data_IF_041141156475
#
_entry.id   IF_041141156475
#
_cell.length_a   1.000
_cell.length_b   1.000
_cell.length_c   1.000
_cell.angle_alpha   90.00
_cell.angle_beta   90.00
_cell.angle_gamma   90.00
#
_symmetry.space_group_name_H-M   'P 1'
#
loop_
_entity.id
_entity.type
_entity.pdbx_description
1 polymer ?
#
# COMPACT_ATOMS: atom_id res chain seq x y z
N UNK A 1 -8.34 -26.96 11.27
CA UNK A 1 -7.37 -25.51 10.77
C UNK A 1 -8.61 -25.09 9.48
N UNK A 2 -8.77 -23.76 10.07
CA UNK A 2 -9.67 -23.09 8.63
C UNK A 2 -8.59 -23.00 7.27
N UNK A 3 -9.03 -23.04 6.29
CA UNK A 3 -8.19 -22.82 5.05
C UNK A 3 -7.80 -21.81 4.96
N UNK A 4 -6.87 -21.41 4.90
CA UNK A 4 -6.34 -19.90 4.34
C UNK A 4 -6.68 -19.86 2.93
N UNK A 5 -7.22 -18.13 2.66
CA UNK A 5 -7.59 -17.80 1.64
C UNK A 5 -6.89 -16.47 0.95
N UNK A 6 -6.83 -15.99 -0.08
CA UNK A 6 -6.23 -14.74 -0.45
C UNK A 6 -7.60 -13.83 -1.00
N UNK A 7 -7.42 -12.51 -0.62
CA UNK A 7 -8.60 -12.13 -1.27
C UNK A 7 -7.75 -10.65 -1.60
N UNK A 8 -8.58 -9.53 -2.30
CA UNK A 8 -7.92 -8.43 -2.98
C UNK A 8 -8.66 -7.20 -2.79
N UNK A 9 -7.81 -5.98 -2.65
CA UNK A 9 -8.80 -5.12 -2.42
C UNK A 9 -8.48 -3.95 -3.57
N UNK A 10 -8.87 -3.66 -4.90
CA UNK A 10 -8.12 -2.18 -5.52
C UNK A 10 -8.69 -1.21 -4.91
N UNK A 11 -7.95 -0.60 -5.18
CA UNK A 11 -8.28 1.06 -4.51
C UNK A 11 -8.47 1.89 -6.08
N UNK A 12 -9.35 2.89 -6.14
CA UNK A 12 -9.33 2.85 -7.22
C UNK A 12 -8.72 4.34 -7.87
N UNK A 13 -9.04 4.90 -9.69
CA UNK A 13 -7.97 5.96 -9.53
C UNK A 13 -8.56 6.98 -9.15
N UNK A 14 -9.80 7.28 -9.12
CA UNK A 14 -10.35 8.30 -8.11
C UNK A 14 -10.24 8.41 -6.93
N UNK A 15 -10.34 7.07 -6.06
CA UNK A 15 -9.81 7.17 -4.48
C UNK A 15 -8.72 7.66 -4.28
N UNK A 16 -7.61 7.06 -5.26
CA UNK A 16 -6.10 7.68 -5.25
C UNK A 16 -5.63 8.86 -5.43
N UNK A 17 -6.64 9.64 -6.20
CA UNK A 17 -6.41 10.91 -6.40
C UNK A 17 -7.42 12.08 -5.40
N UNK A 18 -8.07 11.90 -4.85
CA UNK A 18 -8.74 12.42 -3.83
C UNK A 18 -7.90 11.97 -2.25
N UNK A 19 -6.65 11.35 -2.20
CA UNK A 19 -6.25 11.42 -0.74
C UNK A 19 -6.79 10.29 0.03
N UNK A 20 -7.70 9.43 -0.91
CA UNK A 20 -8.80 8.37 0.39
C UNK A 20 -7.77 7.57 0.47
N UNK A 21 -6.48 6.96 -0.15
CA UNK A 21 -5.48 5.82 -0.05
C UNK A 21 -5.58 5.17 1.88
N UNK A 22 -5.37 6.19 2.81
CA UNK A 22 -4.84 6.47 3.93
C UNK A 22 -6.27 5.34 4.74
N UNK A 23 -7.43 6.12 4.54
CA UNK A 23 -9.19 6.17 5.59
C UNK A 23 -8.80 4.54 5.09
N UNK A 24 -9.08 4.03 3.71
CA UNK A 24 -9.11 2.64 2.84
C UNK A 24 -8.34 2.07 3.88
N UNK A 25 -7.09 2.22 3.70
CA UNK A 25 -5.86 1.11 3.65
C UNK A 25 -6.15 0.93 5.39
N UNK A 26 -6.22 1.88 6.30
CA UNK A 26 -6.29 1.80 7.74
C UNK A 26 -7.93 1.08 8.34
N UNK A 27 -9.26 0.55 7.05
CA UNK A 27 -10.06 0.04 7.21
C UNK A 27 -9.82 -1.56 6.95
N UNK A 28 -9.39 -1.51 6.03
CA UNK A 28 -9.21 -2.86 5.20
C UNK A 28 -8.08 -3.57 6.64
N UNK A 29 -7.17 -3.11 7.01
CA UNK A 29 -6.40 -4.03 7.83
C UNK A 29 -7.05 -3.57 9.44
N UNK A 30 -7.51 -2.83 9.84
CA UNK A 30 -7.93 -3.18 11.16
C UNK A 30 -9.22 -4.12 11.14
N UNK A 31 -10.23 -3.77 10.45
CA UNK A 31 -11.79 -4.43 10.30
C UNK A 31 -11.62 -5.95 9.93
N UNK A 32 -10.81 -6.06 8.78
CA UNK A 32 -10.78 -7.57 8.23
C UNK A 32 -9.73 -8.55 9.58
N UNK A 33 -8.98 -7.79 10.25
CA UNK A 33 -7.89 -8.20 11.29
C UNK A 33 -7.07 -9.64 9.94
N UNK A 34 -7.42 -9.68 8.64
CA UNK A 34 -6.21 -10.20 7.98
C UNK A 34 -4.79 -9.86 7.67
N UNK A 35 -4.08 -11.07 7.31
CA UNK A 35 -2.56 -10.70 7.01
C UNK A 35 -2.47 -9.84 5.65
N UNK A 36 -2.01 -8.25 5.60
CA UNK A 36 -1.93 -7.90 4.61
C UNK A 36 -0.68 -8.48 3.96
N UNK A 37 -0.49 -9.38 2.84
CA UNK A 37 0.85 -10.21 2.10
C UNK A 37 1.21 -9.72 1.01
N UNK A 38 0.62 -8.36 0.45
CA UNK A 38 1.03 -7.99 -0.53
C UNK A 38 0.51 -6.52 -1.27
N UNK A 39 0.95 -5.90 -2.05
CA UNK A 39 0.57 -4.67 -2.50
C UNK A 39 1.76 -4.36 -3.53
N UNK A 40 0.77 -3.63 -4.76
CA UNK A 40 1.72 -3.29 -5.73
C UNK A 40 0.43 -2.17 -6.90
N UNK A 41 1.62 -1.27 -6.76
CA UNK A 41 0.72 0.03 -7.92
C UNK A 41 0.84 -0.64 -9.29
N UNK A 42 -0.37 -0.10 -10.12
CA UNK A 42 -0.54 -0.61 -11.27
C UNK A 42 -0.93 0.67 -12.24
N UNK A 43 -0.70 0.82 -13.47
CA UNK A 43 -1.03 1.91 -14.48
C UNK A 43 -1.44 1.07 -15.49
N UNK A 44 -2.75 0.62 -15.25
CA UNK A 44 -3.47 -0.85 -16.00
C UNK A 44 -3.46 -0.49 -18.08
N UNK A 45 -2.74 -1.13 -18.81
CA UNK A 45 -2.74 -0.82 -20.11
C UNK A 45 -4.52 -1.26 -20.40
N UNK A 46 -4.72 -1.18 -21.90
CA UNK A 46 -5.91 -1.28 -22.64
C UNK A 46 -6.71 -2.47 -22.22
N UNK A 47 -5.33 -3.75 -22.58
CA UNK A 47 -5.62 -5.00 -22.76
C UNK A 47 -5.79 -5.42 -21.00
N UNK A 48 -5.44 -5.02 -20.18
CA UNK A 48 -5.26 -5.35 -18.55
C UNK A 48 -7.17 -5.15 -18.21
N UNK A 49 -7.11 -3.64 -18.92
CA UNK A 49 -8.60 -3.14 -18.23
C UNK A 49 -9.43 -4.00 -18.60
N UNK A 50 -9.58 -4.45 -20.34
CA UNK A 50 -10.88 -5.10 -21.32
C UNK A 50 -11.20 -6.55 -20.48
N UNK A 51 -9.31 -7.10 -20.19
CA UNK A 51 -9.78 -8.73 -19.75
C UNK A 51 -10.11 -8.53 -18.38
N UNK A 52 -10.15 -7.44 -17.26
CA UNK A 52 -10.26 -7.45 -15.80
C UNK A 52 -11.90 -7.30 -16.37
N UNK A 53 -12.23 -6.35 -17.06
CA UNK A 53 -13.73 -6.04 -16.89
C UNK A 53 -14.78 -6.65 -17.49
N UNK A 54 -14.00 -7.90 -18.62
CA UNK A 54 -14.95 -9.67 -18.54
C UNK A 54 -15.04 -10.19 -17.67
N UNK A 55 -14.50 -10.00 -16.30
CA UNK A 55 -14.39 -11.06 -15.39
C UNK A 55 -15.59 -10.59 -14.40
N UNK A 56 -15.65 -9.32 -14.44
CA UNK A 56 -16.74 -8.63 -13.63
C UNK A 56 -18.15 -9.25 -13.55
N UNK A 57 -18.85 -9.33 -14.72
CA UNK A 57 -20.40 -9.71 -14.67
C UNK A 57 -19.91 -11.10 -15.03
N UNK A 58 -20.68 -11.79 -13.43
CA UNK A 58 -21.00 -13.41 -13.79
C UNK A 58 -22.40 -13.62 -13.65
N UNK A 59 -23.16 -12.74 -12.90
CA UNK A 59 -24.47 -13.02 -12.36
C UNK A 59 -25.67 -13.13 -13.52
N UNK A 60 -26.70 -14.07 -13.27
CA UNK A 60 -27.69 -14.28 -13.78
C UNK A 60 -29.24 -13.26 -13.63
N UNK A 61 -28.76 -13.02 -12.42
CA UNK A 61 -30.18 -12.47 -11.23
C UNK A 61 -30.34 -10.76 -12.01
N UNK A 62 -30.89 -10.27 -12.39
CA UNK A 62 -31.45 -8.68 -12.69
C UNK A 62 -30.42 -7.23 -12.41
N UNK A 63 -30.80 -8.10 -11.02
CA UNK A 63 -30.54 -6.58 -9.87
C UNK A 63 -28.74 -7.15 -9.54
N UNK A 64 -28.33 -8.01 -9.25
CA UNK A 64 -27.01 -8.63 -9.43
C UNK A 64 -25.84 -7.83 -10.55
N UNK A 65 -26.76 -8.33 -11.68
CA UNK A 65 -26.19 -8.20 -12.95
C UNK A 65 -25.99 -6.70 -13.31
N UNK A 66 -26.89 -5.78 -12.97
CA UNK A 66 -27.16 -4.40 -13.39
C UNK A 66 -25.46 -3.68 -12.33
N UNK A 67 -26.32 -4.47 -10.63
CA UNK A 67 -24.48 -3.68 -10.49
C UNK A 67 -23.68 -3.97 -10.77
N UNK A 68 -22.84 -5.32 -11.53
CA UNK A 68 -21.85 -5.67 -11.79
C UNK A 68 -21.35 -5.21 -13.13
N UNK A 69 -23.01 -4.89 -13.90
CA UNK A 69 -22.41 -3.78 -15.49
C UNK A 69 -22.18 -2.31 -15.17
N UNK A 70 -22.75 -1.72 -13.75
CA UNK A 70 -21.44 -0.13 -13.31
C UNK A 70 -20.46 -0.33 -13.46
N UNK A 71 -19.89 -1.69 -12.44
CA UNK A 71 -18.53 -1.76 -12.13
C UNK A 71 -17.33 -2.13 -13.31
N UNK A 72 -18.14 -3.05 -14.22
CA UNK A 72 -17.73 -3.15 -15.48
C UNK A 72 -17.41 -2.12 -16.18
N UNK A 73 -18.12 -0.86 -16.27
CA UNK A 73 -18.05 -0.27 -17.22
C UNK A 73 -17.47 1.10 -16.60
N UNK A 74 -17.62 1.28 -14.94
CA UNK A 74 -16.29 1.82 -14.38
C UNK A 74 -14.76 1.79 -14.82
N UNK A 75 -14.72 0.28 -14.96
CA UNK A 75 -13.28 -0.42 -15.04
C UNK A 75 -12.98 0.35 -16.32
N UNK A 76 -13.74 -0.30 -17.39
CA UNK A 76 -13.71 0.58 -18.85
C UNK A 76 -13.05 1.93 -19.03
N UNK A 77 -14.01 2.23 -18.07
CA UNK A 77 -13.67 4.20 -18.61
C UNK A 77 -12.51 4.32 -17.91
N UNK A 78 -12.30 3.89 -16.57
CA UNK A 78 -11.74 5.08 -15.13
C UNK A 78 -10.12 4.23 -15.23
N UNK A 79 -9.95 2.53 -15.89
CA UNK A 79 -8.57 2.45 -15.33
C UNK A 79 -7.60 2.19 -16.36
N UNK A 80 -7.68 2.73 -17.96
CA UNK A 80 -7.19 3.43 -18.74
C UNK A 80 -6.69 4.60 -19.50
N UNK A 81 -6.07 4.93 -20.62
CA UNK A 81 -6.10 6.17 -21.01
C UNK A 81 -5.81 7.18 -20.49
N UNK A 82 -6.05 8.28 -20.45
CA UNK A 82 -5.22 9.73 -20.09
C UNK A 82 -6.54 10.52 -19.18
N UNK A 83 -6.84 11.06 -18.13
CA UNK A 83 -7.63 11.74 -17.65
C UNK A 83 -6.89 13.11 -16.87
N UNK A 84 -7.54 14.34 -17.33
CA UNK A 84 -6.17 15.57 -17.33
C UNK A 84 -4.77 14.77 -16.90
N UNK A 85 -4.87 14.55 -18.32
CA UNK A 85 -3.39 14.39 -19.20
C UNK A 85 -2.23 13.22 -18.37
N UNK A 86 -3.04 12.37 -16.71
CA UNK A 86 -2.64 11.52 -16.25
C UNK A 86 -2.81 10.49 -16.81
N UNK A 87 -2.25 9.18 -16.79
CA UNK A 87 -2.74 8.03 -16.84
C UNK A 87 -3.28 7.47 -15.23
N UNK A 88 -4.65 6.68 -15.26
CA UNK A 88 -4.35 6.29 -14.35
C UNK A 88 -3.91 5.53 -13.29
N UNK A 89 -3.74 5.83 -11.90
CA UNK A 89 -2.69 4.91 -11.14
C UNK A 89 -3.91 4.10 -10.23
N UNK A 90 -4.02 2.98 -9.76
CA UNK A 90 -4.59 2.03 -8.69
C UNK A 90 -3.25 1.63 -7.84
N UNK A 91 -3.83 1.05 -6.88
CA UNK A 91 -3.41 0.39 -5.44
C UNK A 91 -3.86 -0.86 -5.10
N UNK A 92 -3.57 -2.13 -5.61
CA UNK A 92 -3.81 -3.64 -5.40
C UNK A 92 -3.17 -4.14 -4.39
N UNK A 93 -4.07 -4.59 -3.58
CA UNK A 93 -3.42 -5.09 -1.86
C UNK A 93 -4.03 -6.13 -1.61
N UNK A 94 -3.15 -7.48 -1.65
CA UNK A 94 -3.53 -8.42 -0.99
C UNK A 94 -3.47 -8.96 0.29
N UNK A 95 -4.73 -10.04 0.77
CA UNK A 95 -5.33 -9.77 2.41
C UNK A 95 -4.87 -11.90 2.17
N UNK A 96 -4.40 -12.14 2.93
CA UNK A 96 -4.33 -13.32 3.40
C UNK A 96 -4.75 -14.47 4.64
N UNK A 97 -5.55 -15.19 5.05
CA UNK A 97 -5.84 -15.61 6.18
C UNK A 97 -7.41 -16.60 5.95
N UNK A 98 -7.86 -16.85 6.81
CA UNK A 98 -9.24 -18.06 6.93
C UNK A 98 -10.34 -16.82 6.58
N UNK A 99 -11.43 -16.81 5.83
CA UNK A 99 -12.31 -16.51 5.17
C UNK A 99 -12.16 -14.80 4.45
N UNK A 100 -10.88 -15.13 4.22
CA UNK A 100 -10.04 -13.63 3.70
C UNK A 100 -11.24 -12.95 2.42
N UNK A 101 -12.30 -14.27 1.37
CA UNK A 101 -12.62 -13.32 0.09
C UNK A 101 -13.95 -12.70 1.28
N UNK A 102 -14.77 -13.27 2.06
CA UNK A 102 -15.34 -12.58 2.96
C UNK A 102 -15.66 -11.75 3.68
N UNK A 103 -14.47 -11.56 4.57
CA UNK A 103 -14.44 -10.78 5.48
C UNK A 103 -13.40 -8.50 4.70
N UNK A 104 -12.83 -9.41 3.81
CA UNK A 104 -12.89 -7.88 2.67
C UNK A 104 -13.91 -7.89 2.30
N UNK A 105 -15.29 -8.47 1.34
CA UNK A 105 -15.81 -8.12 0.81
C UNK A 105 -16.74 -7.80 1.84
N UNK A 106 -17.74 -8.16 2.78
CA UNK A 106 -18.28 -7.52 4.24
C UNK A 106 -17.37 -6.01 4.53
N UNK A 107 -15.98 -5.86 4.59
CA UNK A 107 -15.44 -4.39 4.99
C UNK A 107 -15.67 -3.53 3.48
N UNK A 108 -15.36 -3.75 2.43
CA UNK A 108 -15.67 -3.02 1.48
C UNK A 108 -16.79 -2.74 1.37
N UNK A 109 -17.86 -3.51 1.49
CA UNK A 109 -19.49 -3.52 1.18
C UNK A 109 -19.83 -3.59 0.36
N UNK A 110 -21.40 -3.75 0.02
CA UNK A 110 -22.09 -3.52 -1.42
C UNK A 110 -22.58 -2.41 -1.86
N UNK A 111 -22.27 -2.56 -2.86
CA UNK A 111 -23.01 -1.24 -3.60
C UNK A 111 -24.96 -1.07 -3.43
N UNK A 112 -25.07 -0.44 -2.60
CA UNK A 112 -26.14 -0.08 -2.52
C UNK A 112 -26.80 1.67 -3.29
N UNK A 113 -27.97 1.62 -3.38
CA UNK A 113 -28.53 2.89 -3.71
C UNK A 113 -28.72 3.44 -2.45
N UNK A 114 -28.75 5.15 -1.55
CA UNK A 114 -28.71 5.47 -0.65
C UNK A 114 -29.04 4.63 0.38
N UNK A 115 -27.89 4.44 1.25
CA UNK A 115 -27.94 4.49 2.93
C UNK A 115 -26.72 4.99 3.58
N UNK A 116 -26.57 5.58 4.84
CA UNK A 116 -25.92 6.68 5.37
C UNK A 116 -24.98 6.23 6.68
N UNK A 117 -24.90 4.96 6.73
CA UNK A 117 -24.91 3.90 7.58
C UNK A 117 -23.25 4.29 8.02
N UNK A 118 -22.43 4.65 7.46
CA UNK A 118 -21.18 4.77 7.31
C UNK A 118 -19.98 3.43 7.68
N UNK A 119 -20.78 2.76 7.85
CA UNK A 119 -19.83 1.42 8.32
C UNK A 119 -18.72 0.78 7.46
N UNK A 120 -19.51 0.22 6.45
CA UNK A 120 -18.25 -0.35 4.86
C UNK A 120 -17.24 0.98 4.21
N UNK A 121 -16.75 0.41 3.79
CA UNK A 121 -15.35 1.37 2.95
C UNK A 121 -16.65 2.00 1.59
N UNK A 122 -17.56 1.63 1.08
CA UNK A 122 -18.02 2.33 0.19
C UNK A 122 -19.39 3.14 0.47
N UNK A 123 -19.62 3.17 2.19
CA UNK A 123 -20.55 3.56 2.59
C UNK A 123 -19.62 4.83 2.66
N UNK A 124 -18.66 5.20 2.80
CA UNK A 124 -17.88 6.34 3.23
C UNK A 124 -17.00 6.82 2.07
N UNK A 125 -16.56 5.61 1.38
CA UNK A 125 -15.78 6.52 -0.39
C UNK A 125 -16.29 5.91 -1.11
N UNK A 126 -17.50 5.57 -1.67
CA UNK A 126 -18.33 5.39 -3.21
C UNK A 126 -19.40 6.20 -2.79
N UNK A 127 -19.48 6.34 -4.02
CA UNK A 127 -20.78 7.49 -4.55
C UNK A 127 -21.58 6.76 -5.20
N UNK A 128 -23.24 6.88 -5.26
CA UNK A 128 -23.90 6.59 -5.75
C UNK A 128 -25.06 7.19 -6.19
N UNK A 129 -25.32 8.29 -7.34
CA UNK A 129 -26.33 8.86 -7.47
C UNK A 129 -27.15 8.72 -8.84
N UNK A 130 -28.33 9.13 -8.55
CA UNK A 130 -29.44 8.94 -9.46
C UNK A 130 -29.84 10.14 -9.92
N UNK A 131 -30.47 10.31 -11.31
CA UNK A 131 -31.66 11.52 -11.29
C UNK A 131 -33.17 10.76 -10.40
N UNK A 132 -33.65 11.69 -10.26
CA UNK A 132 -35.61 11.34 -9.91
C UNK A 132 -35.96 10.56 -10.86
N UNK A 133 -34.94 10.06 -12.07
CA UNK A 133 -36.00 8.97 -12.59
C UNK A 133 -35.29 7.59 -12.26
N UNK A 134 -34.02 7.66 -11.22
CA UNK A 134 -33.43 6.38 -10.51
C UNK A 134 -32.01 5.87 -11.80
N UNK A 135 -32.67 6.36 -12.59
CA UNK A 135 -31.20 6.53 -13.18
C UNK A 135 -29.39 6.73 -13.00
N UNK A 136 -28.39 6.54 -13.11
CA UNK A 136 -27.66 6.69 -12.72
C UNK A 136 -26.96 7.68 -13.19
N UNK A 137 -26.88 8.74 -12.76
CA UNK A 137 -25.54 9.77 -13.09
C UNK A 137 -24.45 10.06 -12.99
N UNK A 138 -24.25 9.12 -11.80
CA UNK A 138 -22.43 9.49 -11.25
C UNK A 138 -22.89 8.06 -10.52
N UNK A 139 -21.04 7.05 -10.57
CA UNK A 139 -20.67 6.34 -9.99
C UNK A 139 -19.24 6.06 -9.82
N UNK A 140 -19.14 6.33 -8.67
CA UNK A 140 -17.46 5.51 -8.11
C UNK A 140 -17.51 4.45 -6.57
N UNK A 141 -17.05 3.46 -7.48
CA UNK A 141 -17.25 2.04 -6.02
C UNK A 141 -16.66 2.37 -4.90
N UNK A 142 -15.38 3.59 -4.75
CA UNK A 142 -14.23 3.26 -3.88
C UNK A 142 -12.80 2.87 -4.28
N UNK A 143 -13.45 1.32 -3.91
CA UNK A 143 -12.64 -0.03 -4.09
C UNK A 143 -13.46 -1.12 -4.58
N UNK A 144 -12.58 -1.59 -5.73
CA UNK A 144 -13.58 -3.17 -6.12
C UNK A 144 -12.44 -4.40 -5.31
N UNK A 145 -13.39 -5.39 -5.19
CA UNK A 145 -12.93 -6.84 -4.38
C UNK A 145 -14.07 -7.82 -5.37
N UNK A 146 -13.77 -8.95 -5.45
CA UNK A 146 -14.61 -10.01 -5.49
C UNK A 146 -14.99 -10.45 -4.54
N UNK A 147 -16.22 -11.70 -4.68
CA UNK A 147 -17.01 -12.43 -3.36
C UNK A 147 -16.82 -13.97 -3.58
N UNK A 148 -16.50 -14.00 -4.71
CA UNK A 148 -16.42 -15.01 -5.02
C UNK A 148 -14.86 -16.09 -4.60
N UNK A 149 -14.65 -16.44 -3.91
CA UNK A 149 -13.10 -17.24 -3.94
C UNK A 149 -12.81 -17.74 -5.48
N UNK A 150 -13.46 -17.97 -6.34
CA UNK A 150 -13.01 -18.91 -7.75
C UNK A 150 -12.78 -17.67 -8.45
N UNK A 151 -13.87 -16.45 -8.41
CA UNK A 151 -13.71 -15.07 -9.35
C UNK A 151 -12.16 -14.65 -8.76
N UNK A 152 -11.80 -14.44 -7.63
CA UNK A 152 -10.41 -13.62 -6.63
C UNK A 152 -9.56 -14.70 -7.10
N UNK A 153 -9.17 -15.77 -7.52
CA UNK A 153 -7.98 -16.22 -7.78
C UNK A 153 -8.14 -15.97 -8.97
N UNK A 154 -9.22 -16.31 -10.36
CA UNK A 154 -9.16 -15.63 -11.63
C UNK A 154 -8.37 -14.32 -11.64
N UNK A 155 -9.28 -13.78 -10.79
CA UNK A 155 -8.80 -12.18 -11.33
C UNK A 155 -7.50 -11.96 -10.73
N UNK A 156 -6.80 -12.47 -9.51
CA UNK A 156 -5.26 -12.46 -9.05
C UNK A 156 -4.51 -12.96 -9.96
N UNK A 157 -4.53 -14.11 -10.48
CA UNK A 157 -3.76 -14.81 -11.70
C UNK A 157 -3.73 -13.89 -12.46
N UNK A 158 -4.94 -13.06 -13.35
CA UNK A 158 -4.81 -11.81 -14.31
C UNK A 158 -3.79 -11.10 -14.09
N UNK A 159 -4.13 -10.31 -13.06
CA UNK A 159 -3.23 -9.10 -12.60
C UNK A 159 -2.00 -9.36 -12.11
N UNK A 160 -1.45 -10.93 -11.26
CA UNK A 160 -0.08 -11.00 -11.85
C UNK A 160 0.57 -11.36 -12.65
N UNK A 161 0.03 -11.77 -13.85
CA UNK A 161 0.01 -11.94 -14.83
C UNK A 161 0.67 -11.02 -15.90
N UNK A 162 0.47 -9.65 -15.98
CA UNK A 162 0.17 -8.00 -16.12
C UNK A 162 1.39 -7.68 -15.08
N UNK A 163 1.76 -7.77 -13.81
CA UNK A 163 2.27 -6.89 -12.69
C UNK A 163 3.87 -6.84 -13.48
N UNK A 164 4.39 -7.33 -13.99
CA UNK A 164 5.81 -7.11 -14.52
C UNK A 164 5.40 -6.07 -15.81
N UNK A 165 4.83 -5.52 -16.68
CA UNK A 165 4.20 -4.79 -17.88
C UNK A 165 3.46 -3.75 -16.89
N UNK A 166 2.80 -3.73 -16.45
CA UNK A 166 1.56 -3.10 -15.81
C UNK A 166 2.01 -2.21 -14.45
N UNK A 167 2.60 -2.97 -13.69
CA UNK A 167 2.59 -2.93 -12.22
C UNK A 167 4.47 -2.42 -11.69
N UNK A 168 4.35 -1.59 -10.58
CA UNK A 168 5.35 -1.85 -10.08
C UNK A 168 5.94 0.26 -9.53
N UNK A 169 6.68 0.77 -10.17
CA UNK A 169 7.14 2.20 -9.65
C UNK A 169 6.87 3.06 -10.82
N UNK A 170 5.37 3.68 -11.21
CA UNK A 170 4.53 4.26 -12.16
C UNK A 170 5.29 5.81 -11.82
N UNK A 171 6.45 5.98 -12.65
CA UNK A 171 7.05 7.22 -12.66
C UNK A 171 7.20 8.29 -13.81
N UNK A 172 6.60 7.57 -14.78
CA UNK A 172 6.03 8.04 -16.02
C UNK A 172 4.22 8.68 -16.45
N UNK A 173 3.51 8.27 -15.28
CA UNK A 173 2.08 8.51 -15.42
C UNK A 173 1.80 9.65 -14.77
N UNK A 174 2.52 10.30 -14.41
CA UNK A 174 2.35 11.73 -14.20
C UNK A 174 2.99 12.66 -14.57
N UNK A 175 2.19 13.43 -15.16
CA UNK A 175 2.98 14.71 -15.88
C UNK A 175 2.99 16.12 -15.22
N UNK A 176 4.47 16.23 -14.76
CA UNK A 176 4.81 17.49 -14.06
C UNK A 176 4.83 18.51 -15.07
N UNK A 177 5.09 20.22 -14.58
CA UNK A 177 5.82 20.87 -15.17
C UNK A 177 6.82 21.17 -15.97
N UNK A 178 7.58 21.53 -16.86
CA UNK A 178 9.05 21.23 -17.53
C UNK A 178 10.19 21.62 -16.74
N UNK A 179 9.84 22.46 -16.20
CA UNK A 179 11.02 23.05 -15.13
C UNK A 179 10.63 22.43 -13.92
N UNK A 180 10.08 21.92 -13.34
CA UNK A 180 9.40 20.78 -11.97
C UNK A 180 10.70 20.16 -11.48
N UNK A 181 11.26 20.52 -10.60
CA UNK A 181 12.18 19.79 -9.82
C UNK A 181 11.42 18.62 -8.88
N UNK A 182 11.11 17.41 -9.96
CA UNK A 182 10.33 16.17 -9.46
C UNK A 182 11.51 15.50 -8.90
N UNK A 183 11.03 15.24 -7.38
CA UNK A 183 12.08 13.79 -6.72
C UNK A 183 10.86 12.90 -6.04
N UNK A 184 11.59 11.91 -6.13
CA UNK A 184 11.02 10.64 -5.54
C UNK A 184 11.94 10.06 -3.83
N UNK A 185 11.08 9.94 -2.74
CA UNK A 185 11.04 9.70 -1.69
C UNK A 185 10.65 8.30 -1.57
N UNK A 186 11.42 7.63 -0.28
CA UNK A 186 10.86 6.44 0.33
C UNK A 186 10.44 6.84 1.58
N UNK A 187 9.40 6.58 1.94
CA UNK A 187 8.76 6.08 3.23
C UNK A 187 8.70 4.78 2.92
N UNK A 188 9.32 4.07 4.95
CA UNK A 188 8.89 2.80 5.40
C UNK A 188 8.12 3.02 6.73
N UNK A 189 6.77 2.36 6.40
CA UNK A 189 5.78 2.36 7.26
C UNK A 189 6.58 1.44 8.31
N UNK A 190 6.73 1.36 9.71
CA UNK A 190 7.10 0.26 10.66
C UNK A 190 6.93 -0.76 11.12
N UNK A 191 7.85 -1.82 11.35
CA UNK A 191 6.85 -2.96 12.05
C UNK A 191 6.03 -2.79 13.34
N UNK A 192 6.20 -1.57 13.81
CA UNK A 192 5.44 -1.69 15.02
C UNK A 192 3.91 -1.47 14.74
N UNK A 193 3.69 -0.59 13.84
CA UNK A 193 2.40 -0.79 13.01
C UNK A 193 1.53 -1.99 12.57
N UNK A 194 2.18 -2.96 12.77
CA UNK A 194 1.84 -4.32 12.05
C UNK A 194 1.39 -5.55 13.45
N UNK A 195 1.83 -4.80 14.90
CA UNK A 195 1.60 -6.50 15.53
C UNK A 195 0.53 -6.76 15.82
N UNK A 196 -0.65 -5.83 15.78
CA UNK A 196 -2.08 -6.02 15.11
C UNK A 196 -2.57 -5.42 14.76
N UNK A 197 -3.63 -5.64 14.53
CA UNK A 197 -4.85 -5.14 13.31
C UNK A 197 -5.20 -3.99 14.23
N UNK A 198 -4.87 -2.76 13.16
CA UNK A 198 -5.03 -1.38 13.58
C UNK A 198 -5.37 -0.03 12.53
N UNK A 199 -5.68 0.60 12.97
CA UNK A 199 -5.92 2.29 11.84
C UNK A 199 -4.43 2.79 12.15
N UNK A 200 -3.24 2.65 12.72
CA UNK A 200 -2.34 3.24 12.33
C UNK A 200 -1.19 3.34 11.00
N UNK A 201 -1.21 2.09 10.17
CA UNK A 201 -0.69 1.89 9.09
C UNK A 201 -1.17 2.58 7.96
N UNK A 202 -2.80 3.04 8.28
CA UNK A 202 -3.49 3.78 7.80
C UNK A 202 -3.66 5.19 7.49
N UNK A 203 -3.51 5.50 9.17
CA UNK A 203 -3.24 7.03 9.54
C UNK A 203 -2.16 7.48 9.26
N UNK A 204 -1.08 7.00 9.04
CA UNK A 204 0.05 7.06 8.78
C UNK A 204 -0.34 7.74 7.22
N UNK A 205 -0.69 6.62 6.33
CA UNK A 205 -0.66 7.94 4.93
C UNK A 205 -1.76 8.49 4.52
N UNK A 206 -2.66 8.74 5.78
CA UNK A 206 -3.63 9.32 5.31
C UNK A 206 -3.18 11.27 5.78
N UNK A 207 -2.11 10.79 6.69
CA UNK A 207 -1.25 12.39 7.26
C UNK A 207 -0.46 12.53 5.90
N UNK A 208 0.35 11.31 5.51
CA UNK A 208 1.07 12.11 4.51
C UNK A 208 0.88 12.59 3.17
N UNK A 209 -0.49 12.24 2.97
CA UNK A 209 -1.47 12.67 2.05
C UNK A 209 -1.83 14.35 1.82
N UNK A 210 -1.67 14.78 3.04
CA UNK A 210 -1.41 16.55 3.31
C UNK A 210 -0.12 16.74 2.34
N UNK A 211 0.74 16.20 2.48
CA UNK A 211 2.39 17.04 1.46
C UNK A 211 1.36 17.14 -0.11
N UNK A 212 0.54 16.54 0.10
CA UNK A 212 0.19 16.62 -1.89
C UNK A 212 0.91 15.81 -3.33
N UNK A 213 1.82 14.80 -2.97
CA UNK A 213 2.81 13.90 -3.56
C UNK A 213 1.80 13.02 -3.88
N UNK A 214 2.04 12.12 -4.96
CA UNK A 214 1.84 11.24 -5.29
C UNK A 214 2.42 9.38 -5.24
N UNK A 215 1.62 8.82 -4.88
CA UNK A 215 2.02 7.47 -4.29
C UNK A 215 2.27 6.46 -5.40
N UNK A 216 3.66 6.66 -5.86
CA UNK A 216 3.95 5.98 -7.23
C UNK A 216 4.02 4.47 -7.15
N UNK A 217 5.03 3.78 -5.96
CA UNK A 217 5.26 2.73 -5.72
C UNK A 217 4.63 2.12 -4.16
N UNK A 218 4.41 0.73 -4.22
CA UNK A 218 3.95 0.15 -2.70
C UNK A 218 4.45 -1.63 -2.67
N UNK A 219 5.01 -1.19 -1.92
CA UNK A 219 5.51 -2.81 -1.35
C UNK A 219 5.28 -3.64 0.04
N UNK A 220 4.73 -4.37 0.42
CA UNK A 220 4.56 -5.24 1.50
C UNK A 220 5.81 -5.77 1.58
N UNK A 221 7.10 -5.55 2.25
CA UNK A 221 8.52 -6.00 2.88
C UNK A 221 8.79 -6.23 3.58
N UNK A 222 9.57 -7.83 4.06
CA UNK A 222 10.48 -8.14 4.86
C UNK A 222 11.90 -7.79 5.22
N UNK A 223 12.14 -7.09 5.53
CA UNK A 223 13.79 -6.91 5.39
C UNK A 223 14.62 -7.99 5.53
N UNK A 224 15.67 -8.80 5.11
CA UNK A 224 16.45 -9.71 5.44
C UNK A 224 17.66 -8.27 6.55
N UNK A 225 18.06 -9.08 7.48
CA UNK A 225 19.11 -9.00 8.36
C UNK A 225 20.11 -8.01 7.25
N UNK A 226 20.62 -8.18 6.28
CA UNK A 226 21.79 -8.06 5.34
C UNK A 226 21.30 -6.71 4.44
N UNK A 227 20.05 -6.88 4.32
CA UNK A 227 19.35 -5.38 3.92
C UNK A 227 19.24 -3.93 4.67
N UNK A 228 18.79 -4.58 6.24
CA UNK A 228 18.42 -3.70 7.56
C UNK A 228 20.26 -3.25 7.82
N UNK A 229 20.89 -4.26 8.05
CA UNK A 229 22.71 -3.24 7.90
C UNK A 229 22.78 -2.56 7.34
N UNK A 230 22.72 -2.99 5.90
CA UNK A 230 23.17 -1.77 4.74
C UNK A 230 22.30 -0.56 4.69
N UNK A 231 20.95 -0.68 5.04
CA UNK A 231 19.97 0.29 5.15
C UNK A 231 19.90 1.31 6.25
N UNK A 232 20.07 0.54 7.66
CA UNK A 232 21.27 1.39 8.69
C UNK A 232 21.96 1.62 8.90
N UNK A 233 22.84 1.67 7.98
CA UNK A 233 25.03 1.21 7.73
C UNK A 233 25.56 2.73 8.93
N UNK A 234 24.62 3.78 8.01
CA UNK A 234 25.02 4.83 7.89
C UNK A 234 24.50 5.77 9.36
N UNK A 235 23.81 4.77 9.93
CA UNK A 235 23.47 5.40 11.58
C UNK A 235 24.46 5.10 12.43
N UNK A 236 25.42 3.88 12.40
CA UNK A 236 25.87 3.69 13.03
C UNK A 236 26.72 4.38 13.83
N UNK A 237 27.81 5.12 12.96
CA UNK A 237 29.18 6.25 13.02
C UNK A 237 28.30 7.14 14.40
N UNK A 238 27.24 7.78 13.61
CA UNK A 238 26.75 8.64 14.51
C UNK A 238 25.98 7.97 15.81
N UNK A 239 25.65 6.87 16.10
CA UNK A 239 25.40 6.51 17.60
C UNK A 239 26.43 6.09 18.34
N UNK A 240 28.12 5.61 17.58
CA UNK A 240 28.93 5.58 18.03
C UNK A 240 29.15 6.53 19.18
N UNK A 241 29.37 8.22 18.05
CA UNK A 241 30.14 9.20 18.36
C UNK A 241 28.99 9.63 19.65
N UNK A 242 27.69 9.99 19.42
CA UNK A 242 26.86 10.08 20.99
C UNK A 242 26.43 9.10 22.14
N UNK A 243 26.74 7.89 21.92
CA UNK A 243 26.71 7.06 22.92
C UNK A 243 28.05 6.01 23.76
N UNK A 244 28.92 6.08 22.63
CA UNK A 244 30.25 5.51 23.10
C UNK A 244 30.22 4.30 21.51
N UNK A 245 31.26 3.54 20.81
CA UNK A 245 31.57 2.14 20.80
C UNK A 245 30.77 1.12 20.99
N UNK A 246 30.86 0.68 22.21
CA UNK A 246 29.96 -0.52 22.46
C UNK A 246 28.27 0.01 22.84
N UNK A 247 27.79 0.80 23.58
CA UNK A 247 26.51 0.95 23.01
C UNK A 247 25.92 1.80 21.96
N UNK A 248 26.70 2.01 21.15
CA UNK A 248 26.25 2.53 19.33
C UNK A 248 25.78 1.54 19.12
N UNK A 249 26.87 0.53 18.66
CA UNK A 249 26.68 -0.79 18.41
C UNK A 249 25.60 -1.43 19.22
N UNK A 250 25.40 -1.39 20.25
CA UNK A 250 24.00 -2.21 20.68
C UNK A 250 22.80 -1.52 20.34
N UNK A 251 22.66 -0.20 20.33
CA UNK A 251 21.35 0.42 19.77
C UNK A 251 21.60 0.33 18.12
N UNK A 252 21.81 0.17 17.59
CA UNK A 252 22.49 -0.05 16.03
C UNK A 252 21.86 -1.58 15.77
N UNK A 253 22.16 -2.51 16.61
CA UNK A 253 21.66 -3.47 16.48
C UNK A 253 20.39 -3.90 16.76
N UNK A 254 19.88 -3.43 18.06
CA UNK A 254 19.20 -3.37 17.90
C UNK A 254 17.55 -3.05 17.34
N UNK A 255 18.52 -1.61 16.21
CA UNK A 255 17.42 -1.39 14.70
C UNK A 255 17.40 -1.83 13.69
N UNK A 256 18.51 -2.60 13.94
CA UNK A 256 18.10 -3.95 12.92
C UNK A 256 17.52 -4.88 13.00
N UNK A 257 17.12 -5.57 14.81
CA UNK A 257 16.38 -6.53 15.04
C UNK A 257 15.02 -5.95 14.99
N UNK A 258 14.84 -4.68 15.22
CA UNK A 258 13.24 -4.05 15.17
C UNK A 258 12.80 -4.32 13.68
N UNK A 259 13.64 -3.91 12.49
CA UNK A 259 13.03 -3.86 11.43
C UNK A 259 13.37 -5.09 10.74
N UNK A 260 13.87 -6.14 11.26
CA UNK A 260 14.11 -7.49 10.38
C UNK A 260 13.97 -8.86 11.17
N UNK A 261 14.09 -8.53 12.58
CA UNK A 261 13.52 -9.91 13.12
C UNK A 261 14.47 -10.09 14.22
N UNK A 262 15.72 -10.31 13.46
CA UNK A 262 17.24 -10.55 14.08
C UNK A 262 18.53 -9.14 14.16
N UNK A 263 19.00 -9.64 15.83
CA UNK A 263 20.04 -8.90 16.23
C UNK A 263 21.48 -9.30 14.69
N UNK A 264 22.23 -8.85 14.00
CA UNK A 264 23.14 -8.95 13.13
C UNK A 264 24.50 -9.92 13.91
N UNK A 265 24.72 -9.79 14.90
CA UNK A 265 25.65 -10.76 15.90
C UNK A 265 24.65 -12.23 16.03
N UNK A 266 23.29 -12.39 16.18
CA UNK A 266 22.44 -13.48 16.66
C UNK A 266 21.86 -14.06 14.98
N UNK A 267 22.35 -13.61 14.62
CA UNK A 267 21.40 -14.45 13.05
C UNK A 267 22.15 -15.40 12.32
N UNK A 268 21.91 -16.81 12.32
CA UNK A 268 22.59 -17.63 11.80
C UNK A 268 23.27 -17.38 10.08
N UNK A 269 24.22 -17.27 9.50
CA UNK A 269 24.64 -17.07 8.01
C UNK A 269 23.64 -17.61 7.31
N UNK A 270 22.81 -18.54 7.07
CA UNK A 270 21.88 -18.86 5.98
C UNK A 270 20.67 -18.21 5.95
N UNK A 271 20.56 -17.25 7.14
CA UNK A 271 19.11 -16.56 7.57
C UNK A 271 19.43 -15.09 7.09
N UNK A 272 20.75 -15.03 6.84
CA UNK A 272 21.32 -13.52 6.85
C UNK A 272 20.04 -12.39 5.60
N UNK A 273 20.30 -13.36 4.57
CA UNK A 273 19.98 -12.94 3.19
C UNK A 273 18.38 -13.06 2.74
N UNK A 274 17.91 -14.37 3.89
CA UNK A 274 16.09 -15.06 4.16
C UNK A 274 15.66 -13.74 4.45
N UNK A 275 14.09 -13.01 3.61
CA UNK A 275 12.84 -12.12 4.51
C UNK A 275 13.25 -12.56 5.81
N UNK A 276 13.13 -11.08 6.13
CA UNK A 276 12.84 -11.28 7.87
C UNK A 276 11.52 -11.42 8.12
N UNK A 277 11.47 -11.39 10.11
CA UNK A 277 10.31 -11.81 10.42
C UNK A 277 9.30 -10.78 10.85
N UNK A 278 10.08 -9.45 10.24
CA UNK A 278 9.33 -8.24 10.79
C UNK A 278 8.43 -7.42 9.48
N UNK A 279 7.44 -7.33 9.48
CA UNK A 279 6.53 -6.77 8.46
C UNK A 279 6.88 -5.45 8.38
N UNK A 280 7.26 -4.48 7.37
CA UNK A 280 7.10 -3.12 6.83
C UNK A 280 6.07 -2.80 5.82
N UNK A 281 6.03 -1.59 5.01
CA UNK A 281 5.23 -1.29 4.01
C UNK A 281 6.14 -0.20 3.53
N UNK A 282 7.01 -0.39 2.53
CA UNK A 282 7.32 0.88 1.65
C UNK A 282 6.70 1.11 0.81
N UNK A 283 6.21 2.44 1.04
CA UNK A 283 5.85 3.61 -0.22
C UNK A 283 6.82 4.19 -0.71
N UNK A 284 6.86 4.65 -2.09
CA UNK A 284 7.20 5.84 -2.88
C UNK A 284 6.50 6.64 -3.15
N UNK A 285 7.26 7.90 -2.67
CA UNK A 285 6.21 9.55 -3.06
C UNK A 285 7.45 10.25 -4.23
N UNK A 286 5.96 10.84 -5.32
CA UNK A 286 6.73 11.68 -6.46
C UNK A 286 5.74 12.93 -5.96
N UNK A 287 6.53 14.16 -6.66
CA UNK A 287 6.58 15.44 -6.96
C UNK A 287 7.18 16.10 -6.16
N UNK A 288 6.76 17.69 -6.76
CA UNK A 288 8.02 18.97 -6.35
C UNK A 288 8.25 18.64 -4.80
N UNK A 289 10.06 18.77 -4.19
CA UNK A 289 10.36 18.55 -3.28
C UNK A 289 9.58 17.70 -2.21
N UNK A 290 9.78 16.62 -3.03
CA UNK A 290 9.19 15.12 -2.12
C UNK A 290 10.07 14.96 -1.23
N UNK A 291 11.03 15.01 -1.03
CA UNK A 291 11.85 14.72 0.05
C UNK A 291 11.10 15.80 1.04
N UNK A 292 11.89 17.17 0.90
CA UNK A 292 11.71 17.95 2.26
C UNK A 292 10.10 17.75 2.82
N UNK A 293 9.24 17.89 1.27
CA UNK A 293 7.74 17.68 2.15
C UNK A 293 6.97 16.31 2.97
N UNK A 294 7.87 15.39 2.83
CA UNK A 294 7.36 14.06 3.82
C UNK A 294 8.15 14.44 4.69
N UNK A 295 9.76 14.85 4.99
CA UNK A 295 10.02 14.91 6.10
C UNK A 295 9.74 16.17 7.57
N UNK A 296 8.88 17.15 6.48
CA UNK A 296 8.22 18.39 7.60
C UNK A 296 6.92 17.64 7.69
N UNK A 297 6.21 17.00 7.06
CA UNK A 297 5.13 15.95 7.55
C UNK A 297 5.39 14.74 8.97
N UNK A 298 6.37 14.02 8.52
CA UNK A 298 6.80 13.03 9.54
C UNK A 298 7.02 13.62 11.05
N UNK A 299 7.80 14.77 10.50
CA UNK A 299 8.32 15.57 11.95
C UNK A 299 9.96 14.89 12.69
N UNK A 300 10.55 15.59 13.47
CA UNK A 300 12.10 15.36 14.15
C UNK A 300 11.85 13.82 14.49
N UNK A 301 13.41 12.88 14.78
CA UNK A 301 13.15 11.54 15.16
C UNK A 301 12.55 11.44 16.42
N UNK A 302 12.87 12.49 17.23
CA UNK A 302 12.08 12.52 18.38
C UNK A 302 10.57 12.86 18.68
N UNK A 303 9.59 11.96 19.26
CA UNK A 303 8.43 12.04 19.19
C UNK A 303 7.97 13.23 19.93
N UNK A 304 8.83 13.24 21.09
CA UNK A 304 8.50 14.45 21.94
C UNK A 304 9.10 15.96 21.94
N UNK A 305 10.04 16.29 20.73
CA UNK A 305 10.31 17.57 19.89
C UNK A 305 9.42 17.37 18.97
N UNK A 306 8.34 16.44 18.37
CA UNK A 306 7.82 16.78 17.47
C UNK A 306 6.65 17.51 17.30
N UNK A 307 6.01 18.45 16.43
CA UNK A 307 4.83 19.56 16.46
C UNK A 307 3.61 18.77 15.91
N UNK A 308 2.58 19.27 17.09
CA UNK A 308 0.93 18.44 16.40
C UNK A 308 1.02 18.74 15.27
N UNK A 309 0.51 17.67 15.11
CA UNK A 309 0.12 17.06 13.49
C UNK A 309 0.56 16.55 12.46
N UNK A 310 2.04 16.44 12.89
CA UNK A 310 3.53 15.86 12.57
C UNK A 310 3.05 13.72 13.10
N UNK A 311 3.71 13.08 12.05
CA UNK A 311 3.50 11.70 12.22
C UNK A 311 4.29 11.21 13.44
N UNK A 312 5.28 11.58 13.85
CA UNK A 312 6.29 11.67 14.93
C UNK A 312 5.54 11.48 16.10
N UNK A 313 4.80 12.72 16.16
CA UNK A 313 3.80 13.02 16.64
C UNK A 313 2.85 12.55 17.89
N UNK A 314 1.86 12.23 16.34
CA UNK A 314 0.50 11.47 16.09
C UNK A 314 0.48 10.18 16.74
N UNK A 315 1.60 9.30 15.86
CA UNK A 315 2.14 7.90 16.40
C UNK A 315 3.51 7.11 17.23
N UNK A 316 4.05 8.32 17.19
CA UNK A 316 5.41 7.97 17.55
C UNK A 316 5.47 7.55 19.21
N UNK A 317 6.22 6.81 19.69
CA UNK A 317 5.76 6.86 21.33
C UNK A 317 7.71 6.94 21.75
N UNK A 318 8.53 6.42 21.24
CA UNK A 318 10.19 6.70 21.22
C UNK A 318 11.04 7.10 20.18
N UNK A 319 12.10 7.30 19.98
CA UNK A 319 13.19 7.43 18.93
C UNK A 319 13.06 5.75 18.23
N UNK A 320 13.13 4.96 18.45
CA UNK A 320 13.19 3.70 17.90
C UNK A 320 11.49 3.51 17.20
N UNK A 321 10.72 3.64 18.25
CA UNK A 321 9.40 3.23 17.94
C UNK A 321 8.78 4.70 17.39
N UNK A 322 9.06 5.05 16.54
CA UNK A 322 8.66 6.61 16.27
C UNK A 322 7.50 6.06 14.58
N UNK A 323 6.94 5.06 14.38
CA UNK A 323 6.10 4.51 13.27
C UNK A 323 6.66 4.52 11.82
N UNK A 324 7.17 5.64 11.01
CA UNK A 324 7.84 5.84 10.20
C UNK A 324 9.23 5.89 9.76
N UNK A 325 9.99 6.05 8.97
CA UNK A 325 11.20 6.20 8.56
C UNK A 325 10.48 6.73 7.16
N UNK A 326 11.88 7.82 6.46
CA UNK A 326 11.64 8.72 5.52
C UNK A 326 12.94 9.05 4.82
N UNK A 327 13.39 8.83 3.82
CA UNK A 327 14.61 9.50 3.25
C UNK A 327 15.22 10.88 3.47
N UNK A 328 16.25 11.17 3.69
CA UNK A 328 16.37 11.88 4.48
C UNK A 328 17.34 13.71 2.66
N UNK A 329 17.45 12.74 1.84
CA UNK A 329 17.91 13.33 0.69
C UNK A 329 17.11 12.35 -0.82
N UNK A 330 17.83 12.78 -2.08
CA UNK A 330 17.14 12.38 -3.00
C UNK A 330 18.21 11.37 -3.39
N UNK A 331 19.64 11.66 -3.16
CA UNK A 331 20.34 9.82 -3.24
C UNK A 331 20.32 9.47 -2.47
N UNK A 332 19.68 9.30 -1.09
CA UNK A 332 19.80 8.64 0.51
C UNK A 332 18.05 8.03 -0.63
N UNK A 333 17.36 8.49 -1.15
CA UNK A 333 15.75 7.62 -1.49
C UNK A 333 16.36 6.94 -2.21
N UNK A 334 17.41 6.99 -3.47
CA UNK A 334 17.57 6.18 -4.45
C UNK A 334 18.60 4.90 -3.74
N UNK A 335 19.74 4.78 -2.61
CA UNK A 335 20.23 4.49 -2.26
C UNK A 335 18.96 3.08 -1.82
N UNK A 336 18.57 3.68 -1.17
CA UNK A 336 17.10 3.16 -0.03
C UNK A 336 16.45 2.41 -0.60
N UNK A 337 16.07 3.17 -1.47
CA UNK A 337 14.99 2.09 -2.92
C UNK A 337 15.51 0.86 -3.07
N UNK A 338 16.92 0.81 -3.65
CA UNK A 338 17.60 -0.10 -4.05
C UNK A 338 17.68 -1.18 -3.45
N UNK A 339 17.90 -0.58 -1.54
CA UNK A 339 18.49 -1.86 -0.83
C UNK A 339 17.31 -2.36 -0.55
N UNK A 340 15.48 -1.67 -0.41
CA UNK A 340 14.27 -2.21 -0.42
C UNK A 340 14.06 -3.42 -1.73
N UNK A 341 14.28 -3.18 -3.02
CA UNK A 341 14.01 -3.38 -4.37
C UNK A 341 12.83 -3.41 -4.93
N UNK A 342 12.65 -1.77 -3.92
CA UNK A 342 11.43 -1.39 -4.52
C UNK A 342 10.25 -1.77 -5.71
N UNK A 343 11.29 -2.12 -6.93
CA UNK A 343 10.95 -2.51 -8.23
C UNK A 343 10.88 -3.79 -8.52
N UNK A 344 11.23 -4.76 -7.88
CA UNK A 344 11.10 -5.84 -8.00
C UNK A 344 9.29 -6.56 -7.88
N UNK A 345 9.19 -7.40 -8.54
CA UNK A 345 7.78 -7.69 -8.72
C UNK A 345 7.57 -9.32 -7.48
N UNK A 346 7.78 -8.90 -5.95
CA UNK A 346 7.14 -10.09 -5.41
C UNK A 346 5.61 -9.88 -5.45
N UNK A 347 4.59 -9.33 -6.23
CA UNK A 347 3.40 -9.74 -6.09
C UNK A 347 2.90 -11.04 -6.82
N UNK A 348 3.53 -11.08 -8.08
CA UNK A 348 3.65 -12.38 -9.34
C UNK A 348 3.72 -13.55 -8.56
N UNK A 349 5.07 -13.90 -7.74
CA UNK A 349 5.41 -14.97 -7.18
C UNK A 349 4.54 -15.27 -6.40
N UNK A 350 4.40 -14.35 -5.11
CA UNK A 350 2.75 -14.63 -4.01
C UNK A 350 1.85 -15.39 -4.42
N UNK A 351 1.00 -14.58 -5.62
CA UNK A 351 0.02 -15.26 -6.01
C UNK A 351 0.42 -16.46 -6.91
N UNK A 352 1.39 -16.88 -7.56
CA UNK A 352 1.80 -18.33 -8.39
C UNK A 352 2.31 -19.46 -7.12
N UNK A 353 2.58 -18.78 -6.21
CA UNK A 353 3.16 -19.84 -5.61
C UNK A 353 2.07 -20.26 -4.46
N UNK A 354 1.09 -19.52 -3.82
CA UNK A 354 -0.28 -19.65 -2.98
C UNK A 354 -0.63 -20.64 -3.73
N UNK A 355 -1.01 -20.18 -4.96
CA UNK A 355 -2.29 -21.57 -6.07
C UNK A 355 -1.26 -22.42 -6.67
N UNK A 356 -0.68 -23.11 -6.78
CA UNK A 356 0.57 -23.98 -7.00
C UNK A 356 0.07 -25.48 -6.82
N UNK A 357 -0.09 -25.22 -5.98
CA UNK A 357 -0.72 -26.92 -4.84
C UNK A 357 -1.72 -27.09 -3.89
N UNK A 358 -2.77 -26.01 -4.88
CA UNK A 358 -4.34 -25.73 -4.27
C UNK A 358 -5.15 -26.54 -5.78
#
# INVERSE_FOLDING_TARGET
>A
MQTEELSYAIITPYSMRKSRTGGIVGRLISRTGLDLVGGRMFAPSAELTKRYAETIVTETDARHRATQELLRDYVLKNFTGKVNGQQPRLLLLVFCGPDAVGKVHRTVGHIVHERTSGETIRDTFGDYITDDSGKVTYFEPGVLTDFDPKGVERDLKLWADFSDRDGGILDQVINFPGEAKVEKTLVLIKPDNFKFPNLRPGGVIEVFSRSGLHIIGFKVHRMSVAQAEDFYGPVLPVLEQKLGPASGRENWESIVAFMAGWKPTKCPPENREAPGTEKSIAIVYQGLDAVRKIRDVLGPTDPAKAPPGSIRKEFGQTIMINAAHASDSAENAKREMAIVRIDENNFKPLIENFYRHR
#
